data_IF_748355455219
#
_entry.id   IF_748355455219
#
_cell.length_a   1.000
_cell.length_b   1.000
_cell.length_c   1.000
_cell.angle_alpha   90.00
_cell.angle_beta   90.00
_cell.angle_gamma   90.00
#
_symmetry.space_group_name_H-M   'P 1'
#
loop_
_entity.id
_entity.type
_entity.pdbx_description
1 polymer ?
#
# COMPACT_ATOMS: atom_id res chain seq x y z
N UNK A 1 16.68 -0.54 -23.35
CA UNK A 1 15.63 -0.82 -22.28
C UNK A 1 15.59 -0.41 -20.91
N UNK A 2 14.31 -0.41 -20.47
CA UNK A 2 14.34 0.26 -18.59
C UNK A 2 14.56 -0.56 -18.08
N UNK A 3 15.22 -0.50 -16.69
CA UNK A 3 15.66 -1.68 -15.98
C UNK A 3 15.19 -1.23 -14.80
N UNK A 4 14.05 -1.76 -14.31
CA UNK A 4 13.79 -1.11 -13.08
C UNK A 4 14.28 -2.29 -11.83
N UNK A 5 14.71 -1.44 -11.25
CA UNK A 5 15.38 -2.23 -9.60
C UNK A 5 14.88 -2.33 -8.91
N UNK A 6 13.67 -1.18 -8.46
CA UNK A 6 12.89 -1.04 -7.13
C UNK A 6 11.67 -0.94 -7.60
N UNK A 7 10.32 -1.37 -6.83
CA UNK A 7 9.36 -1.46 -7.87
C UNK A 7 8.61 -1.26 -6.25
N UNK A 8 7.66 -0.31 -6.33
CA UNK A 8 6.58 -0.01 -5.13
C UNK A 8 5.41 -0.61 -5.52
N UNK A 9 4.89 -1.53 -4.62
CA UNK A 9 3.39 -1.51 -4.53
C UNK A 9 2.32 -1.64 -3.81
N UNK A 10 1.32 -0.33 -4.71
CA UNK A 10 0.25 0.06 -2.95
C UNK A 10 -0.79 -0.26 -3.49
N UNK A 11 -1.21 -1.44 -1.79
CA UNK A 11 -2.27 -1.83 -2.09
C UNK A 11 -2.96 -1.58 -0.91
N UNK A 12 -4.56 -1.75 -1.38
CA UNK A 12 -5.79 -0.93 -0.70
C UNK A 12 -6.46 -2.11 0.57
N UNK A 13 -5.43 -3.84 0.44
CA UNK A 13 -6.26 -4.09 1.12
C UNK A 13 -8.13 -4.69 0.94
N UNK A 14 -7.68 -4.08 -0.85
CA UNK A 14 -9.06 -4.78 -0.93
C UNK A 14 -9.16 -6.11 -1.62
N UNK A 15 -9.73 -7.00 -2.00
CA UNK A 15 -10.22 -7.60 -2.96
C UNK A 15 -9.05 -8.05 -4.59
N UNK A 16 -8.98 -6.81 -4.81
CA UNK A 16 -7.67 -7.04 -5.61
C UNK A 16 -6.63 -7.03 -5.35
N UNK A 17 -6.11 -7.06 -4.07
CA UNK A 17 -4.53 -7.18 -3.63
C UNK A 17 -4.40 -8.44 -4.00
N UNK A 18 -4.79 -9.02 -4.23
CA UNK A 18 -3.80 -10.22 -4.81
C UNK A 18 -3.29 -10.19 -6.27
N UNK A 19 -4.23 -9.67 -6.99
CA UNK A 19 -3.91 -9.50 -8.34
C UNK A 19 -2.57 -8.06 -8.89
N UNK A 20 -3.01 -7.77 -7.48
CA UNK A 20 -1.98 -6.52 -7.91
C UNK A 20 -0.31 -7.21 -7.07
N UNK A 21 -0.05 -7.56 -6.19
CA UNK A 21 0.50 -8.58 -5.73
C UNK A 21 1.57 -9.44 -6.94
N UNK A 22 0.27 -9.93 -7.26
CA UNK A 22 1.23 -11.10 -7.87
C UNK A 22 1.68 -10.61 -9.58
N UNK A 23 1.27 -9.31 -10.17
CA UNK A 23 1.41 -8.80 -11.15
C UNK A 23 3.09 -8.03 -10.63
N UNK A 24 2.92 -7.45 -9.41
CA UNK A 24 4.27 -6.90 -8.98
C UNK A 24 5.63 -7.74 -8.43
N UNK A 25 4.88 -9.32 -8.07
CA UNK A 25 5.61 -9.99 -7.94
C UNK A 25 6.55 -10.70 -9.55
N UNK A 26 5.66 -10.46 -10.23
CA UNK A 26 5.66 -11.16 -12.03
C UNK A 26 7.11 -10.10 -12.10
N UNK A 27 6.64 -9.10 -12.29
CA UNK A 27 7.55 -8.07 -13.01
C UNK A 27 8.77 -7.52 -11.83
N UNK A 28 8.51 -7.90 -10.44
CA UNK A 28 9.89 -7.67 -9.87
C UNK A 28 10.78 -8.85 -10.01
N UNK A 29 10.42 -10.51 -10.60
CA UNK A 29 11.34 -11.32 -11.06
C UNK A 29 11.60 -11.26 -12.20
N UNK A 30 11.12 -10.25 -13.21
CA UNK A 30 11.23 -10.41 -14.56
C UNK A 30 12.41 -9.59 -14.57
N UNK A 31 12.61 -8.33 -14.00
CA UNK A 31 13.61 -7.09 -14.15
C UNK A 31 14.56 -7.68 -12.96
N UNK A 32 14.68 -8.53 -11.66
CA UNK A 32 15.57 -8.92 -10.70
C UNK A 32 14.98 -7.64 -9.72
N UNK A 33 14.32 -6.88 -9.63
CA UNK A 33 14.17 -5.88 -9.31
C UNK A 33 13.52 -6.30 -7.49
N UNK A 34 14.65 -4.94 -6.91
CA UNK A 34 13.74 -5.30 -5.38
C UNK A 34 12.53 -4.74 -5.01
N UNK A 35 11.12 -5.28 -4.77
CA UNK A 35 9.67 -4.75 -4.10
C UNK A 35 9.38 -4.40 -2.83
N UNK A 36 9.28 -3.70 -2.98
CA UNK A 36 8.66 -2.97 -1.51
C UNK A 36 7.02 -3.18 -1.56
N UNK A 37 6.37 -2.84 -0.61
CA UNK A 37 4.89 -2.89 -0.22
C UNK A 37 4.35 -2.00 0.43
N UNK A 38 3.59 -1.10 0.22
CA UNK A 38 2.78 -0.02 0.81
C UNK A 38 1.27 -0.04 0.93
N UNK A 39 0.91 0.51 2.29
CA UNK A 39 -0.31 0.87 2.50
C UNK A 39 -0.97 1.73 3.47
N UNK A 40 -1.53 2.62 3.10
CA UNK A 40 -2.00 3.67 3.29
C UNK A 40 -3.11 3.95 4.43
N UNK A 41 -3.06 3.84 5.61
CA UNK A 41 -4.01 3.79 6.36
C UNK A 41 -4.87 5.45 6.55
N UNK A 42 -5.87 5.32 5.97
CA UNK A 42 -6.51 6.94 5.85
C UNK A 42 -6.96 7.31 7.41
N UNK A 43 -6.77 8.31 8.31
CA UNK A 43 -7.53 8.88 9.49
C UNK A 43 -8.82 8.92 9.79
N UNK A 44 -9.64 8.53 10.39
CA UNK A 44 -10.73 8.66 10.28
C UNK A 44 -10.96 10.54 10.14
N UNK A 45 -10.06 11.11 10.92
CA UNK A 45 -10.49 12.61 11.07
C UNK A 45 -10.34 13.30 9.23
N UNK A 46 -9.60 12.93 8.80
CA UNK A 46 -9.86 12.92 7.46
C UNK A 46 -10.71 13.14 6.43
N UNK A 47 -11.17 11.66 6.85
CA UNK A 47 -12.54 11.14 6.21
C UNK A 47 -13.80 12.05 6.45
N UNK A 48 -13.66 12.23 7.77
CA UNK A 48 -14.90 12.96 8.17
C UNK A 48 -14.46 14.97 8.21
N UNK A 49 -13.23 15.18 7.70
CA UNK A 49 -13.19 16.55 7.69
C UNK A 49 -12.65 17.29 8.62
N UNK A 50 -12.36 16.50 9.74
CA UNK A 50 -11.75 17.00 11.51
C UNK A 50 -13.30 17.16 12.43
N UNK A 51 -14.33 16.46 11.81
CA UNK A 51 -15.87 17.20 12.72
C UNK A 51 -16.35 15.67 13.27
N UNK A 52 -15.54 15.30 14.26
CA UNK A 52 -15.88 14.40 14.71
C UNK A 52 -16.48 14.41 15.85
N UNK A 53 -17.81 14.30 16.51
CA UNK A 53 -18.51 14.31 17.57
C UNK A 53 -18.22 13.34 18.57
N UNK A 54 -17.80 12.19 18.65
CA UNK A 54 -16.70 11.66 19.68
C UNK A 54 -16.10 10.95 19.76
N UNK A 55 -15.16 10.45 20.54
CA UNK A 55 -13.61 10.14 20.51
C UNK A 55 -13.62 8.44 19.59
N UNK A 56 -12.91 8.74 18.69
CA UNK A 56 -12.42 7.47 17.64
C UNK A 56 -11.50 7.03 17.86
N UNK A 57 -10.55 7.23 18.99
CA UNK A 57 -9.22 6.83 19.16
C UNK A 57 -9.41 5.47 19.16
N UNK A 58 -10.14 4.45 19.79
CA UNK A 58 -9.87 3.49 19.65
C UNK A 58 -10.27 2.59 18.39
N UNK A 59 -11.23 3.21 17.93
CA UNK A 59 -11.54 2.74 16.19
C UNK A 59 -10.51 2.96 15.45
N UNK A 60 -9.82 4.28 15.14
CA UNK A 60 -8.46 4.30 14.47
C UNK A 60 -7.40 3.11 14.90
N UNK A 61 -7.22 2.93 16.47
CA UNK A 61 -6.36 1.98 16.78
C UNK A 61 -6.60 0.46 16.46
N UNK A 62 -7.96 0.15 16.06
CA UNK A 62 -8.10 -1.09 15.34
C UNK A 62 -8.09 -1.12 14.61
N UNK A 63 -8.20 0.11 13.42
CA UNK A 63 -8.09 0.15 12.00
C UNK A 63 -6.52 -0.41 11.80
N UNK A 64 -5.83 0.40 12.46
CA UNK A 64 -4.35 0.24 12.09
C UNK A 64 -3.61 -0.77 12.60
N UNK A 65 -4.23 -1.42 13.41
CA UNK A 65 -4.34 -3.04 13.70
C UNK A 65 -4.58 -3.95 12.78
N UNK A 66 -5.96 -3.92 12.48
CA UNK A 66 -6.22 -4.52 11.38
C UNK A 66 -4.88 -4.75 9.92
N UNK A 67 -4.64 -3.42 9.52
CA UNK A 67 -3.94 -3.01 8.52
C UNK A 67 -2.53 -3.61 8.43
N UNK A 68 -1.99 -3.68 9.76
CA UNK A 68 -0.59 -4.04 10.18
C UNK A 68 -0.86 -5.59 9.64
N UNK A 69 -1.95 -6.38 10.28
CA UNK A 69 -2.39 -7.88 10.07
C UNK A 69 -2.09 -8.21 8.83
N UNK A 70 -3.28 -7.61 8.13
CA UNK A 70 -3.40 -7.66 6.71
C UNK A 70 -2.35 -7.53 5.90
N UNK A 71 -1.23 -6.30 6.33
CA UNK A 71 -0.38 -6.51 5.58
C UNK A 71 0.73 -7.41 5.41
N UNK A 72 1.03 -7.46 6.96
CA UNK A 72 2.08 -8.01 6.93
C UNK A 72 1.77 -9.90 6.56
N UNK A 73 0.15 -10.28 6.26
CA UNK A 73 0.17 -11.35 5.43
C UNK A 73 -0.07 -11.59 4.88
N UNK A 74 -0.30 -10.02 3.28
CA UNK A 74 0.22 -10.44 2.02
C UNK A 74 1.84 -10.01 1.90
N UNK A 75 2.67 -9.44 2.80
CA UNK A 75 4.03 -9.77 2.38
C UNK A 75 4.46 -11.01 2.67
N UNK A 76 4.00 -11.88 3.98
CA UNK A 76 4.60 -13.26 4.01
C UNK A 76 4.38 -13.65 2.98
N UNK A 77 3.26 -13.95 2.56
CA UNK A 77 2.89 -14.55 1.36
C UNK A 77 3.40 -14.19 -0.30
N UNK A 78 3.71 -13.04 -0.11
CA UNK A 78 4.67 -12.49 -1.43
C UNK A 78 6.39 -12.64 -1.02
N UNK A 79 6.75 -13.16 -0.21
CA UNK A 79 7.85 -13.35 0.88
C UNK A 79 8.67 -11.96 0.46
N UNK A 80 7.87 -11.14 1.12
CA UNK A 80 8.50 -9.46 1.26
C UNK A 80 8.82 -9.30 2.22
N UNK A 81 10.25 -8.96 2.75
CA UNK A 81 10.90 -8.86 3.72
C UNK A 81 10.08 -7.48 4.98
N UNK A 82 9.96 -7.86 6.03
CA UNK A 82 9.66 -6.74 6.86
C UNK A 82 9.82 -5.25 6.78
N UNK A 83 11.29 -5.44 6.19
CA UNK A 83 12.05 -3.94 5.99
C UNK A 83 11.70 -3.12 4.47
N UNK A 84 11.12 -4.17 4.02
CA UNK A 84 10.22 -3.84 2.40
C UNK A 84 9.13 -3.62 2.56
N UNK A 85 8.47 -3.56 3.68
CA UNK A 85 6.82 -3.23 4.15
C UNK A 85 6.68 -2.21 4.74
N UNK A 86 5.66 -1.63 4.14
CA UNK A 86 5.81 0.05 4.85
C UNK A 86 4.03 0.54 5.20
N UNK A 87 3.85 0.45 6.45
CA UNK A 87 2.27 0.83 6.79
C UNK A 87 2.65 2.24 6.92
N UNK A 88 1.91 3.17 6.44
CA UNK A 88 1.95 5.03 6.48
C UNK A 88 0.20 5.07 7.12
N UNK A 89 0.03 6.50 7.33
CA UNK A 89 -1.10 6.87 7.62
C UNK A 89 -1.03 8.56 7.03
N UNK A 90 -2.04 8.88 6.43
CA UNK A 90 -2.28 9.99 6.05
C UNK A 90 -3.25 9.50 4.52
N UNK A 91 -2.96 10.90 3.74
CA UNK A 91 -3.60 10.73 2.28
C UNK A 91 -2.62 9.65 1.21
N UNK A 92 -3.62 8.61 0.86
CA UNK A 92 -3.00 7.46 0.25
C UNK A 92 -1.40 8.42 -0.95
N UNK A 93 -2.18 9.10 -1.98
CA UNK A 93 -1.43 9.78 -2.82
C UNK A 93 -0.43 10.13 -2.18
N UNK A 94 -0.47 11.24 -1.66
CA UNK A 94 0.72 12.15 -0.58
C UNK A 94 2.05 11.04 -0.25
N UNK A 95 1.05 10.04 0.37
CA UNK A 95 2.51 9.51 1.24
C UNK A 95 2.59 7.86 0.02
N UNK A 96 2.07 7.81 -0.87
CA UNK A 96 2.77 6.86 -1.66
C UNK A 96 3.83 7.75 -2.23
N UNK A 97 3.54 8.94 -2.59
CA UNK A 97 4.06 9.61 -3.64
C UNK A 97 5.61 9.96 -3.34
N UNK A 98 5.72 10.36 -1.36
CA UNK A 98 6.74 10.47 -0.94
C UNK A 98 7.47 9.46 -0.23
N UNK A 99 7.05 8.61 -0.15
CA UNK A 99 7.73 6.75 0.10
C UNK A 99 8.51 6.82 -1.20
N UNK A 100 7.78 6.66 -2.66
CA UNK A 100 8.34 6.30 -3.92
C UNK A 100 9.73 7.59 -4.02
N UNK A 101 9.61 8.23 -3.54
CA UNK A 101 11.02 9.64 -3.75
C UNK A 101 11.82 8.86 -2.19
N UNK A 102 11.77 8.64 -1.65
CA UNK A 102 12.49 8.55 -0.58
C UNK A 102 13.49 6.94 -1.09
N UNK A 103 12.65 6.30 -1.71
CA UNK A 103 12.83 4.64 -1.99
C UNK A 103 13.88 4.93 -2.87
N UNK A 104 13.77 6.04 -3.96
CA UNK A 104 14.14 5.92 -5.24
C UNK A 104 13.82 4.69 -6.02
N UNK A 105 12.04 4.77 -5.71
CA UNK A 105 11.62 3.56 -6.54
C UNK A 105 11.37 4.07 -8.09
N UNK A 106 11.59 3.20 -8.86
CA UNK A 106 11.59 3.09 -10.61
C UNK A 106 9.87 2.72 -11.14
N UNK A 107 9.13 2.12 -10.04
CA UNK A 107 7.97 2.12 -10.37
C UNK A 107 6.99 2.08 -9.60
N UNK A 108 5.79 2.46 -9.93
CA UNK A 108 4.75 2.11 -8.86
C UNK A 108 3.51 1.36 -9.69
N UNK A 109 3.52 -0.06 -8.89
CA UNK A 109 2.01 -0.74 -9.72
C UNK A 109 1.05 -0.52 -8.33
N UNK A 110 -0.63 0.08 -9.00
CA UNK A 110 -1.60 0.09 -8.15
C UNK A 110 -2.95 -0.47 -8.78
N UNK A 111 -3.67 -0.69 -7.85
CA UNK A 111 -4.77 -1.47 -8.57
C UNK A 111 -5.89 -0.10 -8.81
N UNK A 112 -6.80 -0.97 -9.99
CA UNK A 112 -7.35 0.22 -10.05
C UNK A 112 -8.96 0.09 -9.12
N UNK A 113 -9.28 -0.47 -7.83
CA UNK A 113 -9.89 -0.26 -6.93
C UNK A 113 -11.13 1.09 -7.02
N UNK A 114 -11.83 0.60 -6.89
CA UNK A 114 -13.06 1.75 -6.60
C UNK A 114 -13.52 2.65 -8.28
N UNK A 115 -13.09 1.96 -9.15
CA UNK A 115 -13.15 2.81 -10.70
C UNK A 115 -14.47 1.62 -11.03
N UNK A 116 -14.92 1.03 -10.40
CA UNK A 116 -16.01 -0.08 -11.27
C UNK A 116 -16.80 0.34 -12.02
N UNK A 117 -17.24 1.65 -11.71
CA UNK A 117 -18.19 2.39 -12.50
C UNK A 117 -18.21 3.15 -13.94
N UNK A 118 -16.42 3.00 -13.64
CA UNK A 118 -15.99 3.85 -15.00
C UNK A 118 -15.58 2.94 -16.04
N UNK A 119 -15.72 1.54 -15.83
CA UNK A 119 -15.07 0.86 -16.87
C UNK A 119 -16.05 0.55 -18.03
#
# INVERSE_FOLDING_TARGET
>A
MPNYQRILAAIDLSDETNAVLTRAEAMAASYGAELHLVHVVEPLSLAYGGDIPMDFSSVQEQLQTQAEESLHQYATRANIPTDRCHLLSGRPDSQVHELCDSLNADLIIVGSHGRKGLA
#
